data_IF_635740365630
#
_entry.id   IF_635740365630
#
_cell.length_a   1.000
_cell.length_b   1.000
_cell.length_c   1.000
_cell.angle_alpha   90.00
_cell.angle_beta   90.00
_cell.angle_gamma   90.00
#
_symmetry.space_group_name_H-M   'P 1'
#
loop_
_entity.id
_entity.type
_entity.pdbx_description
1 polymer ?
#
# COMPACT_ATOMS: atom_id res chain seq x y z
N UNK A 1 -1.35 -5.74 25.44
CA UNK A 1 -1.43 -5.05 24.03
C UNK A 1 -2.89 -4.54 24.21
N UNK A 2 -3.76 -5.43 24.34
CA UNK A 2 -5.50 -4.91 24.90
C UNK A 2 -5.48 -3.43 24.69
N UNK A 3 -4.90 -3.23 26.11
CA UNK A 3 -5.04 -2.33 27.26
C UNK A 3 -4.65 -0.63 26.78
N UNK A 4 -3.46 -1.12 25.50
CA UNK A 4 -2.74 -0.11 25.27
C UNK A 4 -3.52 0.52 23.46
N UNK A 5 -4.27 -0.55 22.73
CA UNK A 5 -4.88 -0.41 21.73
C UNK A 5 -6.76 0.55 22.22
N UNK A 6 -6.95 -0.23 23.27
CA UNK A 6 -8.20 0.33 23.75
C UNK A 6 -7.74 1.89 24.53
N UNK A 7 -6.29 2.27 25.02
CA UNK A 7 -6.33 3.28 25.64
C UNK A 7 -5.81 4.50 24.63
N UNK A 8 -5.84 3.88 23.53
CA UNK A 8 -5.02 4.97 21.81
C UNK A 8 -3.88 5.52 22.70
N UNK A 9 -3.04 4.49 23.46
CA UNK A 9 -2.00 5.12 23.56
C UNK A 9 -0.48 4.59 22.23
N UNK A 10 -1.16 4.02 21.64
CA UNK A 10 -0.23 3.91 20.27
C UNK A 10 -1.23 3.61 18.89
N UNK A 11 -0.10 4.00 17.82
CA UNK A 11 -0.91 4.62 16.82
C UNK A 11 -1.09 2.95 16.10
N UNK A 12 -0.36 2.46 16.02
CA UNK A 12 -0.78 0.69 15.24
C UNK A 12 -0.19 -0.46 16.11
N UNK A 13 -0.73 -1.37 16.12
CA UNK A 13 -0.03 -2.88 16.19
C UNK A 13 0.47 -3.60 15.35
N UNK A 14 1.36 -4.14 15.87
CA UNK A 14 2.41 -5.11 14.70
C UNK A 14 2.49 -6.43 15.69
N UNK A 15 1.96 -7.53 15.46
CA UNK A 15 2.13 -8.71 16.32
C UNK A 15 2.94 -9.67 15.10
N UNK A 16 4.18 -10.11 15.82
CA UNK A 16 4.91 -11.21 14.92
C UNK A 16 4.22 -12.60 14.95
N UNK A 17 3.54 -12.87 13.67
CA UNK A 17 2.83 -14.23 13.87
C UNK A 17 4.23 -15.05 12.40
N UNK A 18 5.01 -15.28 13.14
CA UNK A 18 6.31 -15.89 12.92
C UNK A 18 6.23 -17.64 12.54
N UNK A 19 5.13 -18.15 12.31
CA UNK A 19 4.68 -19.58 12.49
C UNK A 19 3.36 -19.31 11.05
N UNK A 20 3.34 -20.78 10.50
CA UNK A 20 3.09 -21.29 9.38
C UNK A 20 1.58 -21.49 9.76
N UNK A 21 0.44 -21.16 8.24
CA UNK A 21 -0.85 -21.18 8.60
C UNK A 21 -1.48 -21.81 9.06
N UNK A 22 -0.85 -23.37 9.41
CA UNK A 22 -1.62 -24.32 9.82
C UNK A 22 -0.45 -25.35 11.27
N UNK A 23 0.50 -24.01 11.78
CA UNK A 23 1.40 -24.72 12.58
C UNK A 23 0.56 -25.18 13.33
N UNK A 24 0.73 -26.62 14.25
CA UNK A 24 0.32 -27.47 14.83
C UNK A 24 0.02 -26.64 16.46
N UNK A 25 0.75 -25.76 17.09
CA UNK A 25 0.64 -25.09 17.90
C UNK A 25 0.11 -23.66 18.23
N UNK A 26 0.59 -22.89 17.37
CA UNK A 26 0.95 -21.57 17.33
C UNK A 26 0.56 -21.16 15.45
N UNK A 27 -1.20 -21.74 15.00
CA UNK A 27 -1.19 -21.37 13.83
C UNK A 27 -1.63 -20.09 13.75
N UNK A 28 -0.90 -19.45 12.38
CA UNK A 28 -0.92 -18.14 12.22
C UNK A 28 -2.32 -17.96 11.96
N UNK A 29 -3.04 -18.76 11.44
CA UNK A 29 -4.84 -18.62 11.07
C UNK A 29 -5.50 -18.08 12.17
N UNK A 30 -5.13 -18.79 12.93
CA UNK A 30 -5.71 -18.69 15.00
C UNK A 30 -5.38 -17.62 15.15
N UNK A 31 -3.83 -17.01 15.81
CA UNK A 31 -3.35 -15.70 16.12
C UNK A 31 -3.76 -14.75 15.14
N UNK A 32 -4.07 -15.02 14.02
CA UNK A 32 -4.34 -13.72 12.71
C UNK A 32 -5.86 -13.11 13.35
N UNK A 33 -6.48 -14.36 13.47
CA UNK A 33 -8.13 -14.44 14.14
C UNK A 33 -8.47 -13.35 15.18
N UNK A 34 -7.72 -14.17 15.78
CA UNK A 34 -7.68 -13.68 17.77
C UNK A 34 -7.12 -12.10 17.38
N UNK A 35 -6.18 -11.59 16.78
CA UNK A 35 -5.92 -10.37 16.86
C UNK A 35 -6.52 -9.36 15.53
N UNK A 36 -7.27 -9.98 14.86
CA UNK A 36 -8.51 -9.34 14.12
C UNK A 36 -9.85 -8.90 15.07
N UNK A 37 -9.53 -9.85 16.05
CA UNK A 37 -11.12 -9.89 16.86
C UNK A 37 -10.72 -8.82 17.74
N UNK A 38 -9.69 -8.43 18.01
CA UNK A 38 -9.49 -8.01 19.39
C UNK A 38 -8.93 -6.57 18.91
N UNK A 39 -8.53 -6.09 17.51
CA UNK A 39 -8.02 -5.08 16.92
C UNK A 39 -9.37 -3.84 17.42
N UNK A 40 -9.33 -3.44 18.39
CA UNK A 40 -9.79 -1.68 18.85
C UNK A 40 -9.41 -0.47 18.40
N UNK A 41 -10.09 0.49 17.48
CA UNK A 41 -9.41 1.42 17.93
C UNK A 41 -8.06 1.76 17.10
N UNK A 42 -7.15 0.60 16.39
CA UNK A 42 -5.80 1.40 16.36
C UNK A 42 -5.37 -0.24 15.20
N UNK A 43 -4.74 0.51 13.81
CA UNK A 43 -4.43 -0.38 13.02
C UNK A 43 -3.64 -1.39 13.67
N UNK A 44 -3.87 -2.37 13.01
CA UNK A 44 -3.40 -3.79 13.01
C UNK A 44 -2.47 -4.11 11.72
N UNK A 45 -1.18 -4.17 12.02
CA UNK A 45 -0.39 -4.75 10.69
C UNK A 45 0.37 -6.21 10.78
N UNK A 46 0.35 -6.76 10.63
CA UNK A 46 0.54 -8.66 11.19
C UNK A 46 2.16 -8.49 10.36
N UNK A 47 3.17 -9.22 11.64
CA UNK A 47 4.85 -9.23 11.07
C UNK A 47 4.40 -10.87 10.70
N UNK A 48 4.83 -10.81 9.45
CA UNK A 48 5.44 -12.47 8.57
C UNK A 48 6.74 -12.79 8.65
N UNK A 49 7.46 -13.98 8.91
CA UNK A 49 8.76 -14.48 9.51
C UNK A 49 8.96 -14.76 8.09
N UNK A 50 9.25 -13.73 7.26
CA UNK A 50 9.80 -14.61 5.90
C UNK A 50 10.96 -14.86 5.51
N UNK A 51 12.32 -14.63 6.39
CA UNK A 51 13.50 -15.62 7.59
C UNK A 51 13.16 -16.71 6.93
N UNK A 52 12.48 -17.26 7.61
CA UNK A 52 11.94 -19.12 7.61
C UNK A 52 11.94 -19.84 6.13
N UNK A 53 11.48 -18.58 5.29
CA UNK A 53 11.43 -19.18 3.88
C UNK A 53 12.89 -19.96 3.65
N UNK A 54 12.63 -21.42 3.40
CA UNK A 54 13.68 -22.48 3.59
C UNK A 54 14.56 -22.89 4.34
N UNK A 55 14.43 -22.26 5.52
CA UNK A 55 15.20 -22.05 6.51
C UNK A 55 14.34 -22.45 8.10
N UNK A 56 13.56 -23.35 8.33
CA UNK A 56 12.77 -23.33 9.59
C UNK A 56 12.37 -25.29 9.60
N UNK A 57 12.74 -25.64 10.66
CA UNK A 57 12.01 -26.79 10.58
C UNK A 57 10.64 -27.20 10.44
N UNK A 58 9.67 -26.35 10.02
CA UNK A 58 8.55 -26.70 9.53
C UNK A 58 8.57 -26.92 8.08
N UNK A 59 8.05 -27.83 7.23
CA UNK A 59 8.18 -28.00 6.32
C UNK A 59 7.32 -26.69 5.61
N UNK A 60 5.80 -26.36 5.96
CA UNK A 60 5.38 -25.52 4.90
C UNK A 60 6.38 -24.46 4.73
N UNK A 61 7.30 -23.60 5.02
CA UNK A 61 8.35 -22.76 4.63
C UNK A 61 8.70 -23.31 3.64
N UNK A 62 8.93 -24.31 3.30
CA UNK A 62 9.67 -24.64 1.68
C UNK A 62 8.43 -24.77 0.91
N UNK A 63 7.29 -24.69 0.61
CA UNK A 63 6.56 -24.36 0.00
C UNK A 63 5.98 -22.58 -0.57
N UNK A 64 6.48 -22.69 -2.29
CA UNK A 64 6.77 -21.20 -2.41
C UNK A 64 5.40 -20.12 -2.27
N UNK A 65 4.36 -20.97 -1.68
CA UNK A 65 3.11 -20.31 -1.36
C UNK A 65 2.68 -19.95 -0.21
N UNK A 66 3.36 -20.16 0.84
CA UNK A 66 3.17 -19.64 2.20
C UNK A 66 3.23 -18.73 2.66
N UNK A 67 4.19 -17.22 2.45
CA UNK A 67 4.12 -15.73 2.73
C UNK A 67 2.68 -15.44 1.79
N UNK A 68 2.42 -15.94 -0.01
CA UNK A 68 1.32 -15.34 -0.64
C UNK A 68 -0.29 -15.91 0.23
N UNK A 69 -0.26 -17.24 0.73
CA UNK A 69 -1.31 -17.59 1.27
C UNK A 69 -1.59 -16.97 2.53
N UNK A 70 -0.62 -16.53 3.31
CA UNK A 70 -0.75 -15.32 4.68
C UNK A 70 -1.11 -14.71 3.93
N UNK A 71 -0.70 -13.59 3.13
CA UNK A 71 -1.30 -11.98 2.49
C UNK A 71 -2.31 -12.33 2.35
N UNK A 72 -3.07 -13.22 1.48
CA UNK A 72 -4.76 -13.39 1.33
C UNK A 72 -5.41 -13.64 2.27
N UNK A 73 -4.72 -14.71 3.35
CA UNK A 73 -5.24 -14.96 4.67
C UNK A 73 -6.00 -13.68 5.98
N UNK A 74 -4.85 -12.74 5.09
CA UNK A 74 -4.49 -11.06 6.01
C UNK A 74 -5.88 -10.37 5.45
N UNK A 75 -5.83 -10.33 4.08
CA UNK A 75 -6.82 -9.76 3.22
C UNK A 75 -7.97 -9.93 3.76
N UNK A 76 -8.66 -11.43 3.79
CA UNK A 76 -9.21 -11.60 4.79
C UNK A 76 -10.44 -11.02 5.37
N UNK A 77 -9.46 -10.10 6.33
CA UNK A 77 -10.21 -9.42 7.83
C UNK A 77 -10.23 -8.05 7.51
N UNK A 78 -11.01 -7.51 6.98
CA UNK A 78 -11.01 -6.12 6.78
C UNK A 78 -10.17 -5.09 7.77
N UNK A 79 -10.40 -5.52 9.28
CA UNK A 79 -9.54 -5.04 9.97
C UNK A 79 -8.33 -5.10 10.62
N UNK A 80 -7.78 -5.61 9.52
CA UNK A 80 -6.08 -5.48 9.39
C UNK A 80 -5.76 -5.40 8.05
N UNK A 81 -4.83 -4.37 8.32
CA UNK A 81 -4.59 -2.90 7.51
C UNK A 81 -3.71 -3.90 6.45
N UNK A 82 -2.66 -4.56 6.82
CA UNK A 82 -1.84 -5.17 6.09
C UNK A 82 -0.34 -5.94 6.78
N UNK A 83 0.62 -6.36 5.78
CA UNK A 83 1.44 -6.90 6.49
C UNK A 83 3.11 -6.36 6.28
N UNK A 84 3.76 -7.08 7.63
CA UNK A 84 5.31 -5.97 7.08
C UNK A 84 6.20 -7.69 7.38
N UNK A 85 7.60 -8.00 6.88
CA UNK A 85 8.25 -8.75 7.05
C UNK A 85 10.11 -7.98 7.51
N UNK A 86 9.71 -9.85 8.67
CA UNK A 86 11.49 -9.89 8.95
C UNK A 86 11.93 -10.83 8.18
N UNK A 87 12.47 -10.42 7.18
CA UNK A 87 13.20 -9.20 6.72
C UNK A 87 13.17 -9.44 5.27
N UNK A 88 13.94 -8.66 4.82
CA UNK A 88 14.03 -8.13 3.28
C UNK A 88 14.70 -8.79 2.42
N UNK A 89 15.74 -9.42 3.50
CA UNK A 89 16.71 -10.48 2.73
C UNK A 89 16.20 -11.86 2.42
N UNK A 90 14.81 -11.92 2.67
CA UNK A 90 14.42 -13.27 1.66
C UNK A 90 13.52 -12.61 0.12
N UNK A 91 13.41 -11.27 0.25
CA UNK A 91 12.87 -10.84 -0.99
C UNK A 91 14.16 -10.81 -2.21
N UNK A 92 15.20 -9.66 -1.71
CA UNK A 92 16.24 -9.93 -2.21
C UNK A 92 17.31 -10.86 -2.80
N UNK A 93 17.09 -11.84 -2.19
CA UNK A 93 17.62 -13.05 -2.51
C UNK A 93 16.68 -14.07 -3.55
N UNK A 94 15.14 -13.20 -3.66
CA UNK A 94 14.63 -14.33 -4.15
C UNK A 94 14.25 -15.64 -3.65
N UNK A 95 13.91 -15.84 -2.32
CA UNK A 95 14.21 -17.14 -2.39
C UNK A 95 12.82 -17.89 -2.68
N UNK A 96 12.69 -19.13 -3.20
CA UNK A 96 11.87 -19.47 -3.67
C UNK A 96 10.50 -18.78 -4.88
N UNK A 97 11.47 -17.90 -5.87
CA UNK A 97 10.53 -17.30 -6.40
C UNK A 97 9.28 -16.48 -5.92
N UNK A 98 9.37 -16.02 -4.46
CA UNK A 98 8.50 -15.29 -3.67
C UNK A 98 8.33 -14.12 -4.13
N UNK A 99 9.39 -13.09 -4.61
CA UNK A 99 9.13 -11.97 -5.07
C UNK A 99 7.94 -12.40 -6.90
N UNK A 100 8.61 -12.83 -7.12
CA UNK A 100 7.61 -13.07 -8.78
C UNK A 100 6.30 -13.11 -8.59
N UNK A 101 5.85 -14.22 -7.56
CA UNK A 101 4.91 -14.71 -6.93
C UNK A 101 4.09 -13.27 -6.46
N UNK A 102 4.44 -12.61 -5.86
CA UNK A 102 3.77 -11.08 -4.92
C UNK A 102 3.04 -10.29 -6.17
N UNK A 103 4.75 -9.86 -6.75
CA UNK A 103 4.52 -9.28 -8.18
C UNK A 103 3.48 -9.75 -9.08
N UNK A 104 3.26 -10.49 -9.87
CA UNK A 104 2.24 -11.33 -10.27
C UNK A 104 0.90 -11.39 -9.40
N UNK A 105 0.54 -10.89 -8.41
CA UNK A 105 -0.57 -11.66 -7.87
C UNK A 105 -0.87 -10.06 -6.50
N UNK A 106 -0.16 -10.74 -5.43
CA UNK A 106 -0.80 -9.47 -4.27
C UNK A 106 -0.33 -8.63 -4.27
N UNK A 107 0.81 -7.92 -4.85
CA UNK A 107 1.22 -6.49 -5.30
C UNK A 107 1.56 -6.37 -6.41
N UNK A 108 0.52 -6.93 -7.66
CA UNK A 108 0.59 -6.50 -8.79
C UNK A 108 0.65 -5.09 -8.76
N UNK A 109 -0.54 -4.65 -8.04
CA UNK A 109 -0.47 -2.98 -7.91
C UNK A 109 -0.15 -2.41 -6.94
N UNK A 110 0.22 -1.14 -7.26
CA UNK A 110 0.58 -0.29 -6.42
C UNK A 110 -0.10 0.40 -4.85
N UNK A 111 -0.04 0.57 -4.07
CA UNK A 111 -0.66 0.77 -3.07
C UNK A 111 -0.33 2.00 -2.08
N UNK A 112 -1.37 2.93 -1.95
CA UNK A 112 -1.34 4.10 -0.96
C UNK A 112 -1.50 3.20 0.48
N UNK A 113 -0.21 3.67 1.17
CA UNK A 113 -0.58 3.25 2.65
C UNK A 113 -1.63 4.21 3.33
N UNK A 114 -2.05 3.28 4.59
CA UNK A 114 -3.27 4.24 5.10
C UNK A 114 -2.95 5.20 6.01
N UNK A 115 -3.37 6.82 6.29
CA UNK A 115 -3.27 7.64 7.04
C UNK A 115 -3.50 6.94 8.43
N UNK A 116 -2.39 7.53 9.48
CA UNK A 116 -1.74 7.53 10.62
C UNK A 116 -3.07 8.02 11.18
N UNK A 117 -3.79 7.01 12.35
CA UNK A 117 -5.67 7.31 12.65
C UNK A 117 -5.57 8.86 13.73
N UNK A 118 -4.50 8.83 14.67
CA UNK A 118 -4.38 9.97 15.26
C UNK A 118 -4.03 11.44 14.06
N UNK A 119 -3.51 10.87 13.06
CA UNK A 119 -3.46 12.06 11.80
C UNK A 119 -4.22 12.44 11.21
N UNK A 120 -5.36 11.91 10.87
CA UNK A 120 -6.62 12.05 9.93
C UNK A 120 -7.08 13.32 9.97
N UNK A 121 -7.03 14.25 8.87
CA UNK A 121 -7.68 15.50 8.39
C UNK A 121 -8.66 15.72 7.73
N UNK A 122 -9.48 16.21 8.30
CA UNK A 122 -10.47 16.50 6.59
C UNK A 122 -10.06 17.55 6.05
N UNK A 123 -10.00 17.31 4.50
CA UNK A 123 -9.61 18.16 3.25
C UNK A 123 -8.15 18.74 3.03
N UNK A 124 -7.27 17.46 2.93
CA UNK A 124 -6.65 17.48 1.96
C UNK A 124 -6.40 18.16 0.55
N UNK A 125 -5.77 18.92 0.56
CA UNK A 125 -5.66 20.42 -0.81
C UNK A 125 -5.90 19.44 -2.37
N UNK A 126 -7.00 19.66 -3.22
CA UNK A 126 -6.90 18.82 -4.35
C UNK A 126 -5.83 19.30 -5.19
N UNK A 127 -5.19 18.61 -6.25
CA UNK A 127 -4.36 19.31 -7.11
C UNK A 127 -5.22 19.95 -7.93
N UNK A 128 -4.52 21.15 -8.49
CA UNK A 128 -5.10 22.00 -9.69
C UNK A 128 -4.54 22.63 -10.47
N UNK A 129 -4.96 21.74 -11.69
CA UNK A 129 -4.08 21.54 -13.15
C UNK A 129 -3.85 23.22 -13.56
N UNK A 130 -3.44 23.75 -13.77
CA UNK A 130 -2.58 25.04 -13.80
C UNK A 130 -2.44 25.47 -15.56
N UNK A 131 -1.66 24.14 -16.18
CA UNK A 131 -1.26 24.07 -17.26
C UNK A 131 -1.73 22.81 -18.07
N UNK A 132 -2.50 22.47 -19.31
CA UNK A 132 -2.19 21.02 -19.87
C UNK A 132 -2.19 21.28 -21.20
N UNK A 133 -0.78 20.63 -21.76
CA UNK A 133 -0.64 20.70 -23.52
C UNK A 133 -0.43 19.45 -23.80
N UNK A 134 -1.19 19.10 -25.30
CA UNK A 134 -0.48 17.72 -25.71
C UNK A 134 -0.04 17.71 -26.87
N UNK A 135 1.49 17.33 -26.79
CA UNK A 135 2.49 17.22 -28.04
C UNK A 135 2.66 15.70 -28.52
N UNK A 136 1.70 15.45 -29.40
CA UNK A 136 1.83 14.40 -30.24
C UNK A 136 1.37 13.03 -28.96
N UNK A 137 2.29 12.49 -28.54
CA UNK A 137 1.91 11.27 -27.80
C UNK A 137 1.85 11.50 -26.44
N UNK A 138 2.71 12.74 -25.98
CA UNK A 138 3.21 13.14 -24.58
C UNK A 138 1.57 13.96 -24.07
N UNK A 139 1.51 14.32 -22.74
CA UNK A 139 0.83 15.22 -22.01
C UNK A 139 1.29 15.59 -21.06
N UNK A 140 1.43 16.75 -21.09
CA UNK A 140 2.21 18.15 -19.92
C UNK A 140 1.29 18.50 -19.27
N UNK A 141 1.70 18.06 -17.74
CA UNK A 141 0.29 18.93 -16.91
C UNK A 141 1.42 19.95 -15.91
N UNK A 142 0.91 20.95 -15.65
CA UNK A 142 1.38 21.88 -14.81
C UNK A 142 0.21 21.85 -13.56
N UNK A 143 0.99 21.88 -12.00
CA UNK A 143 -0.14 22.30 -11.03
C UNK A 143 0.51 23.54 -10.55
N UNK A 144 -0.32 23.93 -9.80
CA UNK A 144 -0.36 25.01 -8.97
C UNK A 144 0.15 25.09 -7.61
N UNK A 145 1.22 25.17 -7.24
CA UNK A 145 1.94 24.75 -5.77
C UNK A 145 0.56 25.06 -4.54
N UNK A 146 -0.06 24.03 -4.09
CA UNK A 146 -1.03 24.58 -2.94
C UNK A 146 0.20 24.74 -1.97
N UNK A 147 -0.51 25.97 -0.88
CA UNK A 147 0.29 26.63 0.41
C UNK A 147 0.80 25.80 1.11
N UNK A 148 0.61 24.00 1.36
CA UNK A 148 0.71 23.06 2.16
C UNK A 148 1.63 22.76 2.01
N UNK A 149 2.80 23.08 2.55
CA UNK A 149 4.34 22.37 2.86
C UNK A 149 4.27 21.15 3.38
N UNK A 150 3.26 20.34 3.14
CA UNK A 150 2.49 18.93 3.87
C UNK A 150 2.28 17.66 3.01
N UNK A 151 2.04 18.68 1.35
CA UNK A 151 2.08 17.52 0.52
C UNK A 151 3.45 16.47 0.11
N UNK A 152 3.18 15.22 0.12
CA UNK A 152 4.81 14.79 -0.57
C UNK A 152 4.19 14.08 -1.60
N UNK A 153 3.44 13.41 -2.18
CA UNK A 153 3.39 12.62 -3.55
C UNK A 153 2.05 12.72 -4.14
N UNK A 154 2.27 13.07 -5.76
CA UNK A 154 0.89 12.97 -6.43
C UNK A 154 0.52 11.27 -7.23
N UNK A 155 -0.86 11.31 -7.00
CA UNK A 155 -0.66 10.12 -7.57
C UNK A 155 -1.45 10.33 -8.99
N UNK A 156 -1.40 9.31 -9.80
CA UNK A 156 -1.69 9.26 -10.62
C UNK A 156 -2.39 8.66 -11.03
N UNK A 157 -4.41 8.54 -11.43
CA UNK A 157 -5.09 7.32 -11.70
C UNK A 157 -5.41 7.16 -13.11
N UNK A 158 -5.69 6.07 -13.76
CA UNK A 158 -6.44 6.06 -15.31
C UNK A 158 -7.75 5.03 -15.10
N UNK A 159 -8.47 5.26 -15.96
CA UNK A 159 -9.75 4.80 -16.50
C UNK A 159 -9.83 4.48 -18.28
N UNK A 160 -10.48 3.58 -18.57
CA UNK A 160 -10.64 3.48 -19.99
C UNK A 160 -12.20 4.24 -20.20
N UNK A 161 -12.28 4.23 -20.99
CA UNK A 161 -14.11 4.53 -22.17
C UNK A 161 -14.61 5.68 -21.21
N UNK A 162 -15.95 4.64 -20.67
CA UNK A 162 -16.70 5.70 -19.63
C UNK A 162 -16.67 5.13 -18.08
N UNK A 163 -15.74 4.24 -17.86
CA UNK A 163 -15.34 3.86 -16.59
C UNK A 163 -15.22 5.18 -15.53
N UNK A 164 -15.86 5.21 -14.42
CA UNK A 164 -15.22 6.31 -13.40
C UNK A 164 -13.85 6.20 -12.98
N UNK A 165 -13.25 7.28 -12.94
CA UNK A 165 -12.10 6.81 -11.90
C UNK A 165 -12.23 6.63 -10.60
N UNK A 166 -11.54 5.76 -9.94
CA UNK A 166 -11.84 5.03 -8.74
C UNK A 166 -10.73 4.95 -7.50
N UNK A 167 -10.59 6.19 -6.57
CA UNK A 167 -9.05 5.93 -5.95
C UNK A 167 -8.99 4.42 -5.28
N UNK A 168 -10.26 4.12 -4.41
CA UNK A 168 -9.97 2.95 -3.81
C UNK A 168 -9.37 1.72 -4.93
N UNK A 169 -9.48 1.86 -6.05
CA UNK A 169 -8.69 0.88 -6.78
C UNK A 169 -7.65 0.90 -7.46
N UNK A 170 -6.95 0.20 -6.46
CA UNK A 170 -5.29 0.17 -6.38
C UNK A 170 -4.64 -0.32 -8.30
N UNK A 171 -6.26 -1.21 -9.12
CA UNK A 171 -5.98 -1.11 -10.28
C UNK A 171 -5.89 -0.26 -11.28
N UNK A 172 -6.27 0.99 -11.10
CA UNK A 172 -6.19 2.42 -11.69
C UNK A 172 -5.03 3.32 -11.24
N UNK A 173 -4.12 3.24 -10.60
CA UNK A 173 -2.84 3.74 -9.95
C UNK A 173 -1.92 3.73 -11.04
N UNK A 174 -1.71 4.29 -12.23
CA UNK A 174 -0.22 4.31 -12.49
C UNK A 174 1.18 4.85 -12.16
N UNK A 175 0.92 5.37 -11.10
CA UNK A 175 2.14 6.49 -10.77
C UNK A 175 1.83 6.44 -9.50
N UNK A 176 3.15 6.83 -7.99
CA UNK A 176 3.14 7.98 -7.12
C UNK A 176 4.52 8.11 -7.13
N UNK A 177 4.15 10.00 -7.53
CA UNK A 177 5.78 10.67 -7.23
C UNK A 177 6.10 11.52 -6.75
N UNK A 178 6.74 11.42 -5.63
CA UNK A 178 7.52 12.23 -4.72
C UNK A 178 7.40 13.62 -5.07
N UNK A 179 6.81 14.71 -4.78
CA UNK A 179 6.98 16.01 -4.20
C UNK A 179 8.02 16.63 -3.86
N UNK A 180 8.98 17.09 -3.90
CA UNK A 180 9.41 17.64 -3.15
C UNK A 180 9.16 19.20 -2.67
N UNK A 181 9.42 19.13 -1.83
CA UNK A 181 8.45 20.34 -0.96
C UNK A 181 9.23 21.83 -1.19
N UNK A 182 10.17 21.46 -1.83
CA UNK A 182 10.92 23.12 -1.95
C UNK A 182 10.35 23.56 -3.44
N UNK A 183 9.61 22.81 -3.95
CA UNK A 183 9.44 22.88 -5.22
C UNK A 183 8.63 24.16 -5.42
N UNK A 184 8.76 25.06 -6.49
CA UNK A 184 7.71 26.03 -6.65
C UNK A 184 6.56 25.85 -7.53
N UNK A 185 6.95 24.71 -8.41
CA UNK A 185 5.59 24.03 -9.13
C UNK A 185 6.10 22.45 -9.63
N UNK A 186 5.00 21.81 -9.87
CA UNK A 186 4.54 20.18 -10.36
C UNK A 186 4.41 19.64 -11.69
N UNK A 187 5.56 19.73 -12.13
CA UNK A 187 5.54 19.67 -13.64
C UNK A 187 5.72 18.07 -13.69
N UNK A 188 4.16 17.32 -14.76
CA UNK A 188 4.37 16.04 -14.88
C UNK A 188 4.34 15.96 -16.09
N UNK A 189 5.25 14.89 -17.11
CA UNK A 189 5.01 14.01 -18.54
C UNK A 189 4.56 13.11 -18.79
N UNK A 190 3.63 12.44 -18.84
CA UNK A 190 3.32 11.44 -19.57
C UNK A 190 2.84 10.86 -20.66
N UNK A 191 3.42 9.95 -20.98
CA UNK A 191 2.97 9.21 -22.58
C UNK A 191 2.11 8.65 -22.75
N UNK A 192 1.56 8.46 -23.48
CA UNK A 192 0.05 7.74 -24.16
C UNK A 192 0.01 6.32 -23.61
N UNK A 193 1.62 5.54 -23.83
CA UNK A 193 2.30 4.04 -22.85
C UNK A 193 1.92 4.49 -21.56
N UNK A 194 2.30 4.96 -20.62
CA UNK A 194 1.91 4.93 -19.22
C UNK A 194 0.92 4.93 -19.31
N UNK A 195 -0.15 5.52 -19.62
CA UNK A 195 -1.19 5.77 -19.78
C UNK A 195 -2.02 4.81 -20.09
N UNK A 196 -1.15 3.82 -20.50
CA UNK A 196 -1.60 2.08 -21.27
C UNK A 196 -3.08 2.73 -22.29
N UNK A 197 -2.84 3.60 -22.82
CA UNK A 197 -4.13 3.90 -23.83
C UNK A 197 -5.10 4.10 -23.39
N UNK A 198 -5.02 4.45 -21.71
CA UNK A 198 -6.79 4.77 -21.47
C UNK A 198 -6.62 6.40 -21.59
N UNK A 199 -7.69 7.27 -21.37
CA UNK A 199 -8.71 8.37 -22.18
C UNK A 199 -8.98 9.75 -20.97
N UNK A 200 -9.05 8.54 -19.81
CA UNK A 200 -8.96 9.58 -18.34
C UNK A 200 -8.60 9.33 -17.04
N UNK A 201 -7.45 11.23 -17.01
CA UNK A 201 -6.84 10.71 -16.09
C UNK A 201 -7.31 11.51 -14.88
N UNK A 202 -6.91 11.06 -13.99
CA UNK A 202 -7.18 12.12 -12.53
C UNK A 202 -6.35 11.83 -11.63
N UNK A 203 -6.12 12.92 -10.84
CA UNK A 203 -4.55 13.48 -9.69
C UNK A 203 -5.21 13.87 -7.90
N UNK A 204 -4.63 13.26 -7.01
CA UNK A 204 -4.93 13.42 -6.18
C UNK A 204 -3.21 14.13 -5.31
N UNK A 205 -3.41 14.35 -4.28
CA UNK A 205 -2.11 14.54 -3.62
C UNK A 205 -2.26 13.56 -2.05
N UNK A 206 -0.99 13.04 -2.03
CA UNK A 206 -1.01 12.48 -0.34
C UNK A 206 -0.22 13.58 0.50
N UNK A 207 -0.90 13.90 1.72
CA UNK A 207 0.21 14.50 2.40
C UNK A 207 1.13 14.19 3.74
N UNK A 208 2.08 14.44 4.26
CA UNK A 208 3.11 13.81 5.14
C UNK A 208 2.22 12.88 5.95
N UNK A 209 0.70 12.70 6.47
CA UNK A 209 0.61 11.44 7.53
C UNK A 209 -0.24 10.72 6.66
N UNK A 210 -0.23 10.50 5.36
CA UNK A 210 -1.04 9.40 4.54
C UNK A 210 -2.19 10.19 3.93
N UNK A 211 -2.84 10.86 4.36
CA UNK A 211 -4.11 11.25 3.88
C UNK A 211 -4.38 12.04 2.52
N UNK A 212 -5.39 11.31 1.46
CA UNK A 212 -5.08 11.57 0.08
C UNK A 212 -6.50 12.38 -0.22
N UNK A 213 -6.29 13.66 -1.39
CA UNK A 213 -7.53 14.29 -1.55
C UNK A 213 -8.72 14.62 -2.65
#
# INVERSE_FOLDING_TARGET
>A
PIAWMEGKYIDYMLPQLYWSIDHKTASYSKLLKWWADNSTNTNVYIGNGSYKIKSDSDKKWFIPGEIPNQIDLTRSYPNVQGNAYFSAKAFVNNNKDVVSLLENNQYKYSAIPLPVPSSIKTGTERPLIDIFNKEGNSYHFSFKKTVSEQIRYIVIYSAEGNSKIDCNDSSQIIEKIYINPKTDSIKLLLSKDQLHNKNKVAFTFIDFYGNES
#
